data_IF_165588969856
#
_entry.id   IF_165588969856
#
_cell.length_a   1.000
_cell.length_b   1.000
_cell.length_c   1.000
_cell.angle_alpha   90.00
_cell.angle_beta   90.00
_cell.angle_gamma   90.00
#
_symmetry.space_group_name_H-M   'P 1'
#
loop_
_entity.id
_entity.type
_entity.pdbx_description
1 polymer ?
#
# COMPACT_ATOMS: atom_id res chain seq x y z
N UNK A 1 18.94 -20.13 -16.49
CA UNK A 1 18.17 -19.34 -16.69
C UNK A 1 18.68 -18.28 -15.66
N UNK A 2 18.71 -17.34 -16.17
CA UNK A 2 19.15 -15.47 -15.39
C UNK A 2 17.78 -15.47 -14.58
N UNK A 3 18.16 -15.10 -13.30
CA UNK A 3 17.08 -14.10 -12.29
C UNK A 3 16.60 -13.12 -12.90
N UNK A 4 17.47 -12.67 -13.36
CA UNK A 4 16.75 -11.44 -14.52
C UNK A 4 15.35 -11.35 -15.28
N UNK A 5 15.44 -12.94 -16.11
CA UNK A 5 14.18 -12.90 -16.96
C UNK A 5 12.79 -13.38 -16.23
N UNK A 6 13.00 -13.82 -15.08
CA UNK A 6 12.35 -14.04 -14.12
C UNK A 6 11.50 -13.10 -13.47
N UNK A 7 12.56 -11.79 -13.05
CA UNK A 7 12.15 -10.57 -12.21
C UNK A 7 11.70 -10.02 -12.99
N UNK A 8 12.06 -9.75 -14.45
CA UNK A 8 11.44 -9.05 -15.67
C UNK A 8 9.60 -9.09 -15.67
N UNK A 9 9.41 -10.65 -15.75
CA UNK A 9 7.77 -11.35 -15.93
C UNK A 9 7.54 -10.79 -14.71
N UNK A 10 7.93 -11.03 -13.76
CA UNK A 10 7.59 -10.47 -12.38
C UNK A 10 6.93 -9.18 -12.01
N UNK A 11 7.76 -8.36 -12.77
CA UNK A 11 7.18 -6.98 -12.83
C UNK A 11 6.54 -6.52 -13.79
N UNK A 12 6.38 -7.08 -14.86
CA UNK A 12 5.45 -6.84 -15.54
C UNK A 12 3.88 -7.48 -15.49
N UNK A 13 4.10 -8.45 -14.84
CA UNK A 13 2.74 -9.26 -13.85
C UNK A 13 2.37 -8.06 -12.61
N UNK A 14 3.05 -7.22 -12.17
CA UNK A 14 2.16 -6.34 -10.71
C UNK A 14 1.81 -5.81 -11.77
N UNK A 15 2.43 -4.81 -12.53
CA UNK A 15 2.19 -3.88 -13.31
C UNK A 15 0.61 -4.10 -13.85
N UNK A 16 0.81 -5.16 -14.74
CA UNK A 16 -0.48 -5.60 -15.35
C UNK A 16 -1.42 -5.57 -14.01
N UNK A 17 -1.43 -6.57 -13.21
CA UNK A 17 -2.29 -7.02 -12.21
C UNK A 17 -3.05 -5.55 -11.46
N UNK A 18 -1.92 -4.80 -11.23
CA UNK A 18 -1.78 -3.51 -10.55
C UNK A 18 -3.43 -2.28 -11.31
N UNK A 19 -3.61 -2.12 -12.83
CA UNK A 19 -3.93 -1.62 -13.53
C UNK A 19 -5.57 -2.26 -13.85
N UNK A 20 -5.55 -3.73 -13.32
CA UNK A 20 -7.00 -4.51 -13.16
C UNK A 20 -7.34 -4.40 -11.84
N UNK A 21 -6.45 -4.57 -10.85
CA UNK A 21 -7.33 -4.26 -9.21
C UNK A 21 -8.09 -2.72 -9.43
N UNK A 22 -7.17 -1.46 -10.71
CA UNK A 22 -7.73 -0.47 -10.06
C UNK A 22 -9.02 -0.35 -10.91
N UNK A 23 -9.07 -1.04 -12.23
CA UNK A 23 -10.07 -1.02 -12.41
C UNK A 23 -11.45 -1.49 -12.26
N UNK A 24 -11.33 -3.11 -11.48
CA UNK A 24 -11.90 -3.61 -10.91
C UNK A 24 -12.49 -2.28 -9.99
N UNK A 25 -11.71 -1.77 -9.04
CA UNK A 25 -12.25 -0.61 -8.31
C UNK A 25 -13.32 0.28 -8.46
N UNK A 26 -12.99 0.52 -9.73
CA UNK A 26 -13.64 1.99 -10.61
C UNK A 26 -14.62 1.66 -10.75
N UNK A 27 -15.35 -0.47 -11.19
CA UNK A 27 -15.94 -0.94 -11.58
C UNK A 27 -17.43 -1.27 -10.34
N UNK A 28 -16.64 -0.57 -9.38
CA UNK A 28 -17.29 -1.27 -8.01
C UNK A 28 -17.50 -2.78 -8.12
N UNK A 29 -16.46 -3.61 -8.64
CA UNK A 29 -16.87 -5.18 -8.64
C UNK A 29 -16.32 -5.56 -7.20
N UNK A 30 -16.70 -6.22 -6.37
CA UNK A 30 -15.63 -6.66 -5.01
C UNK A 30 -15.04 -7.64 -5.68
N UNK A 31 -13.48 -6.88 -5.66
CA UNK A 31 -12.27 -7.64 -5.74
C UNK A 31 -11.99 -8.69 -4.24
N UNK A 32 -12.35 -9.73 -4.46
CA UNK A 32 -11.08 -10.56 -3.52
C UNK A 32 -9.92 -11.14 -3.31
N UNK A 33 -9.41 -11.41 -2.28
CA UNK A 33 -8.57 -11.70 -2.93
C UNK A 33 -7.94 -13.04 -3.62
N UNK A 34 -9.04 -13.68 -3.69
CA UNK A 34 -9.45 -14.83 -4.42
C UNK A 34 -9.19 -14.23 -5.69
N UNK A 35 -9.74 -13.38 -6.10
CA UNK A 35 -9.94 -12.89 -8.16
C UNK A 35 -8.55 -12.82 -8.56
N UNK A 36 -8.07 -11.90 -7.69
CA UNK A 36 -7.00 -11.26 -7.23
C UNK A 36 -5.32 -12.62 -7.75
N UNK A 37 -5.54 -13.23 -7.06
CA UNK A 37 -4.85 -14.53 -7.25
C UNK A 37 -5.08 -15.09 -8.33
N UNK A 38 -6.05 -15.79 -9.17
CA UNK A 38 -6.30 -16.03 -10.11
C UNK A 38 -5.92 -15.28 -10.84
N UNK A 39 -6.14 -13.98 -11.38
CA UNK A 39 -5.63 -12.56 -12.29
C UNK A 39 -3.82 -12.83 -12.32
N UNK A 40 -3.39 -12.42 -10.76
CA UNK A 40 -1.98 -13.00 -11.48
C UNK A 40 -1.47 -14.07 -11.90
N UNK A 41 -2.06 -15.16 -11.48
CA UNK A 41 -1.56 -16.60 -12.40
C UNK A 41 -1.83 -16.54 -13.37
N UNK A 42 -3.13 -15.39 -14.18
CA UNK A 42 -3.33 -15.60 -15.40
C UNK A 42 -2.42 -14.80 -16.13
N UNK A 43 -2.35 -13.82 -15.39
CA UNK A 43 -0.94 -12.37 -16.22
C UNK A 43 0.04 -13.34 -16.71
N UNK A 44 0.49 -13.87 -15.52
CA UNK A 44 1.85 -14.25 -15.10
C UNK A 44 2.56 -15.56 -16.34
N UNK A 45 1.03 -16.67 -16.78
CA UNK A 45 1.37 -17.64 -17.52
C UNK A 45 1.51 -16.98 -19.23
N UNK A 46 0.50 -16.39 -19.03
CA UNK A 46 0.99 -15.22 -20.20
C UNK A 46 1.87 -14.77 -20.95
N UNK A 47 2.44 -14.18 -19.68
CA UNK A 47 3.94 -13.55 -20.06
C UNK A 47 4.82 -14.51 -19.84
N UNK A 48 4.34 -15.21 -19.13
CA UNK A 48 6.08 -16.48 -19.59
C UNK A 48 6.01 -17.62 -20.69
N UNK A 49 4.74 -17.66 -21.31
CA UNK A 49 4.62 -18.09 -22.64
C UNK A 49 5.08 -16.84 -23.67
N UNK A 50 5.10 -15.85 -23.74
CA UNK A 50 5.65 -15.15 -24.54
C UNK A 50 7.16 -14.88 -24.59
N UNK A 51 7.84 -15.72 -23.29
CA UNK A 51 9.42 -15.82 -23.39
C UNK A 51 10.17 -16.32 -24.11
N UNK A 52 11.56 -16.06 -23.92
CA UNK A 52 12.10 -17.23 -24.96
C UNK A 52 12.59 -18.78 -25.07
N UNK A 53 12.42 -18.53 -23.26
CA UNK A 53 11.95 -19.98 -22.96
C UNK A 53 11.25 -20.58 -21.91
N UNK A 54 9.83 -20.61 -22.34
CA UNK A 54 8.98 -20.98 -21.36
C UNK A 54 9.02 -21.80 -20.40
N UNK A 55 9.74 -22.92 -20.70
CA UNK A 55 9.61 -24.03 -19.83
C UNK A 55 10.85 -24.22 -18.23
N UNK A 56 11.96 -23.12 -18.63
CA UNK A 56 12.45 -23.42 -17.63
C UNK A 56 12.40 -21.87 -16.47
N UNK A 57 11.23 -21.45 -16.62
CA UNK A 57 10.59 -20.07 -16.01
C UNK A 57 9.54 -20.82 -14.62
N UNK A 58 10.56 -21.12 -13.65
CA UNK A 58 9.58 -21.20 -12.82
C UNK A 58 7.97 -20.92 -12.58
N UNK A 59 6.99 -21.72 -11.71
CA UNK A 59 5.57 -21.47 -11.68
C UNK A 59 5.20 -20.13 -10.86
N UNK A 60 4.47 -19.15 -11.05
CA UNK A 60 3.99 -18.14 -9.74
C UNK A 60 4.23 -18.54 -8.61
N UNK A 61 4.98 -17.90 -7.26
CA UNK A 61 4.48 -18.43 -5.92
C UNK A 61 3.23 -17.51 -5.72
N UNK A 62 2.12 -18.08 -5.50
CA UNK A 62 1.07 -17.09 -5.26
C UNK A 62 0.22 -16.93 -3.98
N UNK A 63 1.53 -17.37 -3.18
CA UNK A 63 1.75 -16.65 -1.78
C UNK A 63 1.48 -15.46 -1.28
N UNK A 64 0.58 -15.62 0.14
CA UNK A 64 0.05 -14.32 0.67
C UNK A 64 1.07 -13.41 1.13
N UNK A 65 2.14 -13.44 1.24
CA UNK A 65 3.75 -12.56 1.72
C UNK A 65 3.84 -12.07 0.46
N UNK A 66 3.75 -12.81 -1.34
CA UNK A 66 4.11 -12.25 -2.06
C UNK A 66 3.18 -10.97 -2.46
N UNK A 67 1.48 -11.63 -1.83
CA UNK A 67 0.49 -9.96 -1.99
C UNK A 67 0.93 -8.92 -1.25
N UNK A 68 1.12 -9.66 -0.28
CA UNK A 68 1.43 -8.39 1.11
C UNK A 68 2.51 -7.66 0.69
N UNK A 69 3.11 -7.71 0.21
CA UNK A 69 4.73 -6.98 -0.27
C UNK A 69 4.47 -6.21 -1.83
N UNK A 70 3.18 -6.78 -2.62
CA UNK A 70 2.36 -5.99 -3.86
C UNK A 70 1.75 -5.25 -3.32
N UNK A 71 0.80 -4.89 -2.10
CA UNK A 71 -0.09 -4.33 -1.57
C UNK A 71 1.18 -3.30 -0.99
N UNK A 72 1.88 -3.43 -0.28
CA UNK A 72 2.75 -2.49 0.30
C UNK A 72 3.09 -1.55 -1.17
N UNK A 73 3.75 -2.19 -2.20
CA UNK A 73 4.41 -1.64 -3.15
C UNK A 73 3.53 -0.77 -4.19
N UNK A 74 2.44 -0.96 -4.03
CA UNK A 74 1.30 -0.29 -4.83
C UNK A 74 0.57 0.37 -4.08
N UNK A 75 0.20 0.64 -2.90
CA UNK A 75 -0.36 1.22 -2.12
C UNK A 75 -1.98 0.69 -2.07
N UNK A 76 -2.43 0.01 -2.34
CA UNK A 76 -3.76 -0.59 -2.67
C UNK A 76 -4.47 -0.81 -0.78
N UNK A 77 -4.58 -0.06 -0.18
CA UNK A 77 -4.64 -0.16 1.28
C UNK A 77 -6.09 -0.40 1.55
N UNK A 78 -7.37 -0.17 0.21
CA UNK A 78 -8.65 -0.38 0.19
C UNK A 78 -8.57 -1.76 -0.13
N UNK A 79 -7.89 -2.78 -0.45
CA UNK A 79 -8.24 -3.91 -0.65
C UNK A 79 -7.76 -4.93 -0.08
N UNK A 80 -8.24 -5.80 0.21
CA UNK A 80 -8.45 -6.99 1.21
C UNK A 80 -7.98 -8.26 0.35
N UNK A 81 -6.28 -8.18 0.53
CA UNK A 81 -6.01 -8.72 -0.23
C UNK A 81 -4.79 -10.24 0.63
N UNK A 82 -5.06 -10.16 1.92
CA UNK A 82 -4.96 -10.81 3.01
C UNK A 82 -6.12 -11.25 3.65
N UNK A 83 -6.27 -12.34 3.45
CA UNK A 83 -7.81 -13.46 3.79
C UNK A 83 -7.24 -13.56 5.52
N UNK A 84 -8.07 -13.63 6.17
CA UNK A 84 -7.92 -13.88 8.00
C UNK A 84 -6.40 -12.94 8.58
N UNK A 85 -6.90 -12.44 9.86
CA UNK A 85 -5.80 -12.11 10.79
C UNK A 85 -5.48 -12.89 11.61
N UNK A 86 -5.29 -14.44 11.49
CA UNK A 86 -5.65 -15.50 12.44
C UNK A 86 -4.60 -16.62 12.11
N UNK A 87 -3.87 -16.76 10.85
CA UNK A 87 -3.17 -17.69 10.86
C UNK A 87 -2.35 -17.75 9.65
N UNK A 88 -0.72 -18.09 10.25
CA UNK A 88 0.43 -18.03 9.49
C UNK A 88 1.57 -17.10 9.07
N UNK A 89 2.24 -16.48 9.86
CA UNK A 89 3.00 -15.90 10.02
C UNK A 89 4.89 -16.92 10.77
N UNK A 90 4.02 -18.36 10.07
CA UNK A 90 4.86 -19.63 10.21
C UNK A 90 6.11 -19.42 8.53
N UNK A 91 5.30 -19.87 7.64
CA UNK A 91 5.13 -19.98 6.09
C UNK A 91 6.55 -18.78 5.18
N UNK A 92 6.74 -17.51 5.70
CA UNK A 92 7.47 -16.92 5.07
C UNK A 92 8.41 -16.42 6.03
N UNK A 93 8.61 -17.08 7.45
CA UNK A 93 9.92 -16.67 7.78
C UNK A 93 10.84 -17.61 7.63
N UNK A 94 10.22 -18.93 7.77
CA UNK A 94 11.02 -20.30 7.40
C UNK A 94 11.61 -20.59 5.86
N UNK A 95 11.48 -19.73 5.16
CA UNK A 95 12.08 -19.52 3.58
C UNK A 95 13.31 -18.30 3.29
N UNK A 96 13.76 -17.88 3.96
CA UNK A 96 14.54 -17.14 4.38
C UNK A 96 15.83 -17.79 4.18
N UNK A 97 16.91 -17.84 3.82
CA UNK A 97 18.34 -18.54 3.63
C UNK A 97 18.77 -18.96 4.32
N UNK A 98 18.89 -19.92 4.89
CA UNK A 98 19.78 -20.17 5.87
C UNK A 98 21.37 -20.22 6.37
N UNK A 99 21.31 -19.40 5.32
CA UNK A 99 22.87 -18.81 5.33
C UNK A 99 23.12 -17.44 6.29
N UNK A 100 21.78 -16.79 6.79
CA UNK A 100 21.99 -15.83 7.45
C UNK A 100 21.76 -16.32 9.26
N UNK A 101 21.43 -17.10 9.55
CA UNK A 101 21.40 -17.60 11.01
C UNK A 101 22.67 -18.44 11.78
N UNK A 102 23.14 -18.95 11.20
CA UNK A 102 25.05 -19.19 11.36
C UNK A 102 25.38 -18.36 12.06
N UNK A 103 25.44 -16.70 11.99
CA UNK A 103 26.27 -16.06 12.74
C UNK A 103 26.47 -14.98 14.08
N UNK A 104 25.31 -15.12 14.59
CA UNK A 104 24.74 -14.49 15.74
C UNK A 104 24.19 -14.84 16.94
N UNK A 105 24.32 -16.52 17.44
CA UNK A 105 24.48 -17.09 18.57
C UNK A 105 25.81 -18.15 18.55
N UNK A 106 26.57 -17.81 18.68
CA UNK A 106 27.72 -18.26 19.48
C UNK A 106 28.11 -17.53 20.55
N UNK A 107 27.90 -18.01 21.52
CA UNK A 107 28.35 -17.66 23.16
C UNK A 107 26.91 -17.38 24.20
N UNK A 108 26.17 -18.00 24.12
CA UNK A 108 25.58 -17.79 25.80
C UNK A 108 25.36 -19.42 26.18
N UNK A 109 26.14 -19.55 26.96
CA UNK A 109 26.07 -21.17 27.56
C UNK A 109 24.95 -21.24 28.90
N UNK A 110 25.05 -22.73 28.94
CA UNK A 110 23.63 -23.66 29.08
C UNK A 110 23.82 -23.72 30.32
N UNK A 111 23.68 -23.15 31.57
CA UNK A 111 23.47 -22.96 32.64
C UNK A 111 22.60 -21.67 33.71
N UNK A 112 21.95 -21.49 33.20
CA UNK A 112 21.08 -20.61 34.08
C UNK A 112 19.15 -20.86 34.07
N UNK A 113 18.81 -22.10 33.17
CA UNK A 113 17.42 -22.47 32.86
C UNK A 113 16.98 -23.36 34.00
N UNK A 114 17.43 -23.84 34.92
CA UNK A 114 16.90 -24.78 35.17
C UNK A 114 16.98 -24.50 36.95
N UNK A 115 16.54 -23.29 37.66
CA UNK A 115 16.30 -23.06 39.19
C UNK A 115 15.23 -22.19 39.10
N UNK A 116 14.23 -22.55 39.82
CA UNK A 116 13.13 -22.01 40.05
C UNK A 116 11.55 -22.33 39.64
N UNK A 117 11.30 -23.92 40.16
CA UNK A 117 10.04 -24.66 40.20
C UNK A 117 9.88 -24.17 41.81
N UNK A 118 9.40 -23.26 42.63
CA UNK A 118 8.52 -23.77 43.66
C UNK A 118 7.89 -22.79 43.86
N UNK A 119 6.70 -22.72 44.14
CA UNK A 119 5.46 -22.57 44.88
C UNK A 119 4.76 -20.98 45.71
N UNK A 120 3.95 -20.72 45.39
CA UNK A 120 2.99 -19.64 45.65
C UNK A 120 2.07 -19.37 45.35
N UNK A 121 0.78 -20.36 45.87
CA UNK A 121 -0.90 -19.85 45.91
C UNK A 121 -0.95 -18.50 46.54
N UNK A 122 -1.76 -17.25 45.91
CA UNK A 122 -3.08 -17.12 46.55
C UNK A 122 -3.44 -16.13 45.93
N UNK A 123 -5.00 -15.87 45.21
CA UNK A 123 -5.71 -15.18 44.94
C UNK A 123 -5.16 -13.79 44.13
N UNK A 124 -6.56 -13.95 43.29
CA UNK A 124 -7.38 -12.79 42.76
C UNK A 124 -7.50 -12.22 41.51
N UNK A 125 -8.02 -11.87 40.70
CA UNK A 125 -9.40 -11.53 39.98
C UNK A 125 -8.96 -11.06 38.75
N UNK A 126 -10.11 -11.97 37.61
CA UNK A 126 -9.91 -12.25 36.30
C UNK A 126 -10.60 -10.53 35.87
N UNK A 127 -9.19 -9.70 35.14
CA UNK A 127 -9.64 -8.70 34.32
C UNK A 127 -8.71 -8.91 32.95
N UNK A 128 -9.52 -9.36 32.01
CA UNK A 128 -9.38 -9.15 30.46
C UNK A 128 -9.50 -8.24 29.65
N UNK A 129 -8.07 -7.40 30.03
CA UNK A 129 -7.95 -6.05 29.84
C UNK A 129 -6.80 -5.85 28.51
N UNK A 130 -6.95 -6.81 27.89
CA UNK A 130 -6.14 -6.66 26.15
C UNK A 130 -6.59 -6.65 24.70
N UNK A 131 -7.52 -5.52 25.07
CA UNK A 131 -8.16 -4.63 24.15
C UNK A 131 -6.81 -4.07 23.47
N UNK A 132 -5.70 -4.73 21.92
CA UNK A 132 -5.01 -3.77 21.29
C UNK A 132 -6.12 -3.04 20.58
N UNK A 133 -6.33 -1.56 20.74
CA UNK A 133 -6.29 -0.49 19.74
C UNK A 133 -5.75 -0.24 18.62
N UNK A 134 -6.43 -1.02 18.09
CA UNK A 134 -5.77 -0.96 16.36
C UNK A 134 -5.45 0.53 15.82
N UNK A 135 -4.65 0.56 15.35
CA UNK A 135 -4.05 2.35 14.87
C UNK A 135 -5.25 3.39 14.27
N UNK A 136 -5.14 4.17 14.27
CA UNK A 136 -6.54 4.80 13.43
C UNK A 136 -6.13 4.89 12.23
N UNK A 137 -6.95 5.09 11.32
CA UNK A 137 -6.83 4.67 10.11
C UNK A 137 -5.62 6.45 9.39
N UNK A 138 -4.92 6.40 8.86
CA UNK A 138 -3.81 7.12 8.15
C UNK A 138 -4.78 8.44 7.87
N UNK A 139 -4.34 9.50 8.01
CA UNK A 139 -5.18 10.99 7.71
C UNK A 139 -4.87 10.68 6.42
N UNK A 140 -5.72 10.65 5.82
CA UNK A 140 -6.26 10.96 4.02
C UNK A 140 -7.13 11.62 3.63
N UNK A 141 -7.29 13.28 3.15
CA UNK A 141 -7.85 13.95 2.46
C UNK A 141 -7.41 14.04 1.31
N UNK A 142 -9.07 13.18 0.33
CA UNK A 142 -8.71 13.21 -0.68
C UNK A 142 -9.06 14.50 -1.86
N UNK A 143 -8.67 14.17 -2.51
CA UNK A 143 -8.49 15.12 -3.99
C UNK A 143 -10.14 16.24 -3.77
N UNK A 144 -11.32 15.89 -3.74
CA UNK A 144 -12.57 16.72 -3.56
C UNK A 144 -12.23 17.47 -2.07
N UNK A 145 -11.91 16.82 -0.89
CA UNK A 145 -11.98 17.96 -0.02
C UNK A 145 -10.68 18.82 0.00
N UNK A 146 -9.59 18.27 -0.47
CA UNK A 146 -8.38 18.99 -0.91
C UNK A 146 -8.97 20.33 -1.27
N UNK A 147 -9.55 20.36 -2.47
CA UNK A 147 -10.19 21.30 -3.37
C UNK A 147 -11.02 21.92 -2.66
N UNK A 148 -12.03 21.33 -2.45
CA UNK A 148 -12.96 22.24 -1.22
C UNK A 148 -12.88 23.28 -0.51
N UNK A 149 -11.37 22.70 0.48
CA UNK A 149 -10.41 23.11 1.13
C UNK A 149 -9.91 24.43 1.12
N UNK A 150 -9.07 24.02 -0.17
CA UNK A 150 -8.43 25.81 -0.80
C UNK A 150 -9.55 26.47 -1.26
N UNK A 151 -10.80 25.86 -2.12
CA UNK A 151 -12.23 27.19 -2.29
C UNK A 151 -12.35 27.41 -1.30
N UNK A 152 -12.44 27.24 -0.02
CA UNK A 152 -12.83 27.47 1.39
C UNK A 152 -12.21 28.71 1.71
N UNK A 153 -10.68 28.76 1.33
CA UNK A 153 -9.71 29.56 1.95
C UNK A 153 -9.45 30.48 1.41
N UNK A 154 -9.66 30.30 -0.22
CA UNK A 154 -9.75 31.44 -0.97
C UNK A 154 -10.72 32.17 -1.01
N UNK A 155 -12.21 32.08 -0.59
CA UNK A 155 -13.38 32.97 -0.48
C UNK A 155 -12.91 33.29 0.76
N UNK A 156 -12.42 33.19 1.98
CA UNK A 156 -11.91 33.71 3.45
C UNK A 156 -10.85 34.67 2.99
N UNK A 157 -9.91 34.64 2.27
CA UNK A 157 -9.02 35.59 2.52
C UNK A 157 -9.88 36.99 1.46
N UNK A 158 -10.15 36.41 0.22
CA UNK A 158 -11.43 37.28 -0.18
C UNK A 158 -12.08 38.73 0.60
N UNK A 159 -13.16 37.80 1.41
CA UNK A 159 -13.62 38.24 2.22
C UNK A 159 -12.66 39.21 3.20
N UNK A 160 -12.04 38.71 3.75
CA UNK A 160 -10.55 39.30 4.36
C UNK A 160 -10.12 40.53 3.69
N UNK A 161 -9.99 40.51 2.17
CA UNK A 161 -9.49 41.74 1.63
C UNK A 161 -10.41 42.85 1.27
N UNK A 162 -12.15 42.42 1.21
CA UNK A 162 -12.96 43.33 1.08
C UNK A 162 -13.42 43.88 2.31
N UNK A 163 -13.40 43.72 3.61
CA UNK A 163 -13.52 43.81 4.57
C UNK A 163 -12.65 44.66 6.01
N UNK A 164 -11.52 44.44 5.37
CA UNK A 164 -10.42 44.53 6.48
C UNK A 164 -10.17 46.46 6.47
N UNK A 165 -10.24 47.12 7.51
CA UNK A 165 -10.16 48.77 7.35
C UNK A 165 -8.75 48.90 6.97
N UNK A 166 -8.02 48.35 6.88
CA UNK A 166 -6.55 48.11 6.80
C UNK A 166 -6.18 47.23 5.41
N UNK A 167 -6.17 47.88 4.59
CA UNK A 167 -6.30 47.23 3.02
C UNK A 167 -4.49 46.47 2.62
N UNK A 168 -3.61 47.50 3.34
CA UNK A 168 -2.24 47.18 3.21
C UNK A 168 -2.19 45.61 4.39
N UNK A 169 -2.71 45.65 5.61
CA UNK A 169 -2.47 44.47 6.39
C UNK A 169 -3.00 43.41 5.82
N UNK A 170 -4.30 43.49 5.51
CA UNK A 170 -5.13 42.39 4.86
C UNK A 170 -4.45 41.66 3.43
N UNK A 171 -3.82 42.53 2.81
CA UNK A 171 -2.65 42.70 1.66
C UNK A 171 -1.72 41.76 1.69
N UNK A 172 -1.29 42.06 2.70
CA UNK A 172 0.45 41.35 3.27
C UNK A 172 -0.23 40.29 3.78
N UNK A 173 -1.45 39.86 4.83
CA UNK A 173 -1.22 38.82 5.33
C UNK A 173 -2.11 37.66 3.99
N UNK A 174 -3.33 38.62 3.52
CA UNK A 174 -3.59 37.34 2.27
C UNK A 174 -2.41 36.66 1.15
N UNK A 175 -1.60 37.79 1.14
CA UNK A 175 -0.60 36.94 0.10
C UNK A 175 0.31 36.34 0.43
N UNK A 176 0.90 36.49 1.83
CA UNK A 176 1.61 35.37 3.38
C UNK A 176 0.89 33.96 3.08
N UNK A 177 -0.32 33.45 3.43
CA UNK A 177 -1.38 32.87 3.76
C UNK A 177 -1.08 32.05 1.88
N UNK A 178 -1.76 33.05 0.61
CA UNK A 178 -1.51 32.47 -0.46
C UNK A 178 -0.19 31.60 -0.51
N UNK A 179 0.96 32.29 -0.61
CA UNK A 179 2.65 31.63 -1.18
C UNK A 179 2.55 30.07 0.32
N UNK A 180 2.13 30.54 1.30
CA UNK A 180 2.17 28.68 2.33
C UNK A 180 0.77 27.58 1.39
N UNK A 181 0.04 28.04 0.38
CA UNK A 181 -0.66 27.24 0.37
C UNK A 181 -0.37 26.54 -1.45
N UNK A 182 1.05 27.20 -2.03
CA UNK A 182 1.49 26.80 -2.84
C UNK A 182 1.36 25.04 -3.18
N UNK A 183 2.42 24.44 -1.76
CA UNK A 183 2.00 22.72 -1.56
C UNK A 183 0.94 22.41 -2.31
N UNK A 184 0.21 22.43 -1.78
CA UNK A 184 -1.43 22.08 -1.83
C UNK A 184 -1.79 22.06 -3.11
N UNK A 185 -1.79 23.90 -3.76
CA UNK A 185 -2.36 23.81 -5.17
C UNK A 185 -1.83 22.43 -5.92
N UNK A 186 -0.38 22.64 -5.69
CA UNK A 186 0.53 21.84 -6.27
C UNK A 186 0.47 20.12 -6.26
N UNK A 187 -0.15 20.19 -5.10
CA UNK A 187 -0.46 18.22 -4.75
C UNK A 187 -2.22 18.32 -5.53
N UNK A 188 -2.97 19.61 -5.65
CA UNK A 188 -4.26 19.57 -6.25
C UNK A 188 -3.67 18.97 -7.80
N UNK A 189 -3.00 19.77 -8.70
CA UNK A 189 -2.47 20.34 -9.77
C UNK A 189 -1.83 18.14 -10.10
N UNK A 190 -1.32 17.88 -9.24
CA UNK A 190 -0.55 16.44 -9.19
C UNK A 190 -1.65 15.47 -9.24
N UNK A 191 -2.51 15.39 -8.25
CA UNK A 191 -3.56 14.84 -8.14
C UNK A 191 -4.68 14.58 -9.64
N UNK A 192 -4.61 16.02 -9.65
CA UNK A 192 -5.48 15.92 -11.15
C UNK A 192 -5.10 15.04 -12.79
N UNK A 193 -3.24 15.77 -12.54
CA UNK A 193 -2.68 15.28 -13.79
C UNK A 193 -2.15 13.79 -13.59
N UNK A 194 -2.23 12.99 -12.23
CA UNK A 194 -2.02 12.06 -12.41
C UNK A 194 -3.70 10.80 -12.87
N UNK A 195 -4.44 11.13 -12.05
CA UNK A 195 -5.73 10.97 -12.57
C UNK A 195 -5.98 10.67 -13.93
N UNK A 196 -5.90 11.82 -14.47
CA UNK A 196 -5.86 12.34 -16.08
C UNK A 196 -4.84 11.00 -16.75
N UNK A 197 -3.80 11.00 -17.02
CA UNK A 197 -2.46 10.42 -16.85
C UNK A 197 -3.25 8.12 -16.82
N UNK A 198 -3.73 8.27 -15.68
CA UNK A 198 -3.74 7.20 -15.13
C UNK A 198 -5.33 6.80 -15.97
N UNK A 199 -6.37 7.59 -16.25
CA UNK A 199 -7.13 7.24 -17.12
C UNK A 199 -6.88 7.06 -18.42
N UNK A 200 -5.95 7.84 -18.77
CA UNK A 200 -5.11 7.83 -20.60
C UNK A 200 -4.51 6.13 -20.53
N UNK A 201 -4.00 6.28 -19.81
CA UNK A 201 -2.69 4.52 -19.65
C UNK A 201 -4.04 3.26 -19.17
N UNK A 202 -4.93 3.63 -18.87
CA UNK A 202 -6.14 2.44 -19.02
C UNK A 202 -6.96 2.34 -19.97
N UNK A 203 -7.34 3.68 -20.68
CA UNK A 203 -7.75 3.50 -22.00
C UNK A 203 -6.25 3.64 -23.06
N UNK A 204 -5.97 3.47 -23.20
CA UNK A 204 -4.45 2.85 -24.05
C UNK A 204 -4.28 1.21 -23.94
N UNK A 205 -4.29 1.02 -22.86
CA UNK A 205 -4.90 -0.22 -22.51
C UNK A 205 -6.18 -1.20 -23.20
N UNK A 206 -7.24 -0.71 -22.76
CA UNK A 206 -8.14 -1.29 -23.72
C UNK A 206 -7.98 -1.29 -24.98
N UNK A 207 -7.53 0.07 -25.82
CA UNK A 207 -7.57 -0.08 -27.51
C UNK A 207 -6.62 -1.11 -27.98
N UNK A 208 -5.36 -1.58 -27.13
CA UNK A 208 -4.72 -2.29 -27.69
C UNK A 208 -5.15 -4.23 -27.75
N UNK A 209 -5.75 -4.74 -26.62
CA UNK A 209 -6.97 -5.58 -26.73
C UNK A 209 -7.53 -5.66 -27.44
N UNK A 210 -7.87 -4.71 -28.09
CA UNK A 210 -9.43 -4.54 -29.07
C UNK A 210 -8.90 -4.90 -30.84
N UNK A 211 -7.52 -5.21 -31.32
CA UNK A 211 -6.64 -5.25 -32.48
C UNK A 211 -6.59 -6.96 -32.56
#
# INVERSE_FOLDING_TARGET
>A
MSIRTKRKILEEMEKLLSIWIEIQTMKRTGTTFFTIKQKAVAIYEHLKKQSINPTEILPFPASSCSFCRFKNRYSFYNVRLCGEAGSADVDCAQRFPTEVQNSVKEKMTTEELQKLSVAGEAEGREDDENQEVAPPPPRQMTTAELSDTLKTIERRLQWLEENDCNTESSGKTTRGIRACLEPYKQLLYERSTCAKQKKARILLYYNEETL
#
